data_IF_639982559153
#
_entry.id   IF_639982559153
#
_cell.length_a   1.000
_cell.length_b   1.000
_cell.length_c   1.000
_cell.angle_alpha   90.00
_cell.angle_beta   90.00
_cell.angle_gamma   90.00
#
_symmetry.space_group_name_H-M   'P 1'
#
loop_
_entity.id
_entity.type
_entity.pdbx_description
1 polymer ?
#
# COMPACT_ATOMS: atom_id res chain seq x y z
N UNK A 1 -24.51 21.52 1.27
CA UNK A 1 -24.67 20.06 0.77
C UNK A 1 -23.66 20.29 -0.66
N UNK A 2 -22.77 19.92 -0.37
CA UNK A 2 -21.62 19.85 -1.91
C UNK A 2 -21.91 18.43 -2.69
N UNK A 3 -22.08 18.73 -3.76
CA UNK A 3 -22.36 17.37 -4.74
C UNK A 3 -20.58 16.33 -4.41
N UNK A 4 -21.02 15.17 -3.69
CA UNK A 4 -20.00 14.69 -3.88
C UNK A 4 -19.78 14.09 -5.34
N UNK A 5 -18.77 13.99 -5.85
CA UNK A 5 -18.36 13.84 -7.33
C UNK A 5 -17.47 12.33 -6.98
N UNK A 6 -18.39 11.15 -7.42
CA UNK A 6 -18.17 10.00 -7.06
C UNK A 6 -17.56 10.00 -8.35
N UNK A 7 -17.02 9.98 -9.31
CA UNK A 7 -15.74 9.48 -10.37
C UNK A 7 -14.90 8.35 -9.73
N UNK A 8 -14.99 7.52 -10.28
CA UNK A 8 -13.84 6.85 -10.02
C UNK A 8 -12.69 6.72 -10.45
N UNK A 9 -12.16 7.67 -11.21
CA UNK A 9 -11.20 8.44 -11.22
C UNK A 9 -10.18 9.20 -10.10
N UNK A 10 -11.31 9.80 -9.30
CA UNK A 10 -11.14 10.88 -8.12
C UNK A 10 -10.11 9.84 -7.41
N UNK A 11 -8.87 10.74 -6.72
CA UNK A 11 -7.66 10.23 -6.11
C UNK A 11 -7.21 8.38 -7.00
N UNK A 12 -7.05 8.86 -8.61
CA UNK A 12 -6.48 7.80 -8.95
C UNK A 12 -5.61 8.80 -10.83
N UNK A 13 -6.44 9.99 -10.56
CA UNK A 13 -5.36 10.87 -11.11
C UNK A 13 -4.30 11.74 -10.77
N UNK A 14 -3.31 12.27 -11.75
CA UNK A 14 -2.05 13.03 -11.78
C UNK A 14 -2.27 14.16 -12.91
N UNK A 15 -1.93 15.43 -12.02
CA UNK A 15 -2.09 16.65 -13.10
C UNK A 15 -0.11 16.34 -14.01
N UNK A 16 -0.62 16.47 -14.98
CA UNK A 16 0.45 16.82 -15.43
C UNK A 16 1.10 18.57 -15.53
N UNK A 17 2.60 18.82 -14.95
CA UNK A 17 2.82 19.77 -14.67
C UNK A 17 4.32 20.06 -15.31
N UNK A 18 4.40 21.02 -15.99
CA UNK A 18 5.35 21.65 -17.05
C UNK A 18 5.55 20.60 -18.14
N UNK A 19 4.68 20.02 -18.31
CA UNK A 19 4.83 19.08 -19.56
C UNK A 19 5.25 17.76 -19.28
N UNK A 20 5.99 17.77 -18.11
CA UNK A 20 6.43 16.12 -17.92
C UNK A 20 5.83 15.17 -17.24
N UNK A 21 5.23 14.33 -18.67
CA UNK A 21 4.53 13.46 -18.46
C UNK A 21 5.27 12.01 -17.58
N UNK A 22 6.80 11.93 -18.08
CA UNK A 22 7.25 10.96 -16.75
C UNK A 22 7.02 10.75 -15.57
N UNK A 23 7.32 12.04 -15.01
CA UNK A 23 6.52 11.95 -13.74
C UNK A 23 5.27 12.30 -13.35
N UNK A 24 4.37 12.68 -14.20
CA UNK A 24 3.03 12.28 -13.82
C UNK A 24 2.41 10.56 -14.01
N UNK A 25 3.08 9.66 -14.51
CA UNK A 25 3.23 8.38 -15.08
C UNK A 25 3.80 7.87 -13.65
N UNK A 26 4.88 8.09 -13.08
CA UNK A 26 5.46 8.22 -11.81
C UNK A 26 4.31 8.40 -10.05
N UNK A 27 3.93 9.30 -10.57
CA UNK A 27 2.84 9.25 -9.62
C UNK A 27 1.89 8.66 -9.83
N UNK A 28 1.00 8.94 -10.56
CA UNK A 28 -0.48 7.32 -10.70
C UNK A 28 0.15 6.63 -10.56
N UNK A 29 1.26 5.91 -10.66
CA UNK A 29 2.17 4.16 -10.51
C UNK A 29 1.88 4.41 -9.05
N UNK A 30 2.42 5.52 -7.88
CA UNK A 30 2.52 5.32 -6.93
C UNK A 30 1.41 5.50 -5.96
N UNK A 31 0.21 6.27 -6.59
CA UNK A 31 -1.20 5.98 -6.24
C UNK A 31 -1.88 4.87 -5.99
N UNK A 32 -2.11 4.00 -7.41
CA UNK A 32 -2.11 2.97 -7.92
C UNK A 32 -1.66 1.62 -6.56
N UNK A 33 -0.36 1.72 -6.20
CA UNK A 33 0.14 1.43 -5.35
C UNK A 33 -0.52 0.90 -4.11
N UNK A 34 0.29 2.97 -3.65
CA UNK A 34 -0.54 2.96 -2.24
C UNK A 34 -1.84 2.54 -2.15
N UNK A 35 -2.83 2.67 -2.86
CA UNK A 35 -3.90 2.19 -2.93
C UNK A 35 -4.02 0.58 -3.34
N UNK A 36 -3.10 0.38 -3.20
CA UNK A 36 -3.37 -1.59 -3.73
C UNK A 36 -4.36 -2.04 -4.77
N UNK A 37 -4.73 -1.80 -6.34
CA UNK A 37 -5.46 -1.37 -6.93
C UNK A 37 -4.93 -2.68 -7.59
N UNK A 38 -3.78 -2.47 -8.12
CA UNK A 38 -3.45 -3.76 -8.93
C UNK A 38 -3.50 -5.08 -8.17
N UNK A 39 -2.59 -5.09 -7.08
CA UNK A 39 -3.26 -6.28 -6.51
C UNK A 39 -4.55 -6.66 -5.92
N UNK A 40 -5.58 -6.01 -5.62
CA UNK A 40 -6.98 -6.21 -5.42
C UNK A 40 -7.23 -6.68 -7.22
N UNK A 41 -6.99 -6.05 -8.05
CA UNK A 41 -7.31 -6.39 -9.34
C UNK A 41 -6.97 -7.99 -9.38
N UNK A 42 -5.67 -8.35 -9.04
CA UNK A 42 -4.92 -9.57 -9.75
C UNK A 42 -5.95 -10.58 -8.56
N UNK A 43 -6.15 -10.62 -7.69
CA UNK A 43 -6.78 -11.32 -6.59
C UNK A 43 -8.80 -11.33 -7.00
N UNK A 44 -8.95 -10.10 -7.60
CA UNK A 44 -10.76 -10.42 -8.52
C UNK A 44 -10.86 -11.05 -9.90
N UNK A 45 -9.67 -11.28 -10.42
CA UNK A 45 -9.92 -12.24 -11.29
C UNK A 45 -10.00 -13.73 -11.47
N UNK A 46 -9.70 -14.24 -10.16
CA UNK A 46 -10.53 -15.41 -9.77
C UNK A 46 -11.35 -15.24 -8.72
N UNK A 47 -12.82 -15.97 -8.20
CA UNK A 47 -13.29 -16.17 -7.49
C UNK A 47 -12.38 -16.67 -6.05
N UNK A 48 -12.10 -16.32 -5.00
CA UNK A 48 -11.42 -16.98 -4.04
C UNK A 48 -12.31 -17.09 -2.69
N UNK A 49 -12.58 -18.53 -2.43
CA UNK A 49 -13.55 -19.27 -1.23
C UNK A 49 -13.28 -18.34 -0.34
N UNK A 50 -14.75 -17.94 0.37
CA UNK A 50 -14.66 -17.42 1.77
C UNK A 50 -13.33 -18.22 3.20
N UNK A 51 -13.30 -19.31 3.56
CA UNK A 51 -12.26 -20.21 4.05
C UNK A 51 -11.05 -19.84 3.56
N UNK A 52 -10.70 -19.93 2.48
CA UNK A 52 -9.30 -19.52 2.00
C UNK A 52 -9.03 -17.84 2.03
N UNK A 53 -9.63 -17.25 1.90
CA UNK A 53 -9.52 -15.39 2.25
C UNK A 53 -9.36 -15.44 3.38
N UNK A 54 -10.15 -15.95 4.29
CA UNK A 54 -9.98 -15.61 5.82
C UNK A 54 -8.32 -16.15 6.04
N UNK A 55 -7.90 -17.14 6.05
CA UNK A 55 -6.63 -18.17 5.82
C UNK A 55 -5.61 -17.24 5.60
N UNK A 56 -5.76 -16.91 4.31
CA UNK A 56 -4.52 -15.48 3.92
C UNK A 56 -4.67 -14.21 4.43
N UNK A 57 -6.07 -13.15 4.76
CA UNK A 57 -5.96 -12.35 5.31
C UNK A 57 -5.21 -12.54 6.88
N UNK A 58 -5.65 -13.30 7.55
CA UNK A 58 -4.95 -13.73 8.35
C UNK A 58 -3.10 -13.61 9.09
N UNK A 59 -3.11 -14.94 7.67
CA UNK A 59 -1.34 -14.87 7.41
C UNK A 59 -1.02 -13.37 7.25
N UNK A 60 -1.05 -12.89 6.44
CA UNK A 60 -0.80 -11.74 5.79
C UNK A 60 -1.15 -10.49 6.97
N UNK A 61 -2.02 -10.80 8.20
CA UNK A 61 -1.87 -9.29 9.29
C UNK A 61 -1.05 -10.22 10.00
N UNK A 62 -0.49 -11.12 10.31
CA UNK A 62 0.69 -11.79 11.12
C UNK A 62 1.80 -11.26 10.59
N UNK A 63 2.12 -11.03 9.15
CA UNK A 63 3.61 -11.32 8.63
C UNK A 63 3.72 -9.59 8.28
N UNK A 64 2.54 -8.95 8.57
CA UNK A 64 2.64 -7.38 8.79
C UNK A 64 2.96 -7.01 10.19
N UNK A 65 2.33 -7.68 11.05
CA UNK A 65 2.72 -7.49 12.93
C UNK A 65 4.27 -7.91 12.92
N UNK A 66 4.16 -9.22 12.82
CA UNK A 66 5.35 -9.57 12.57
C UNK A 66 7.01 -8.81 11.92
N UNK A 67 6.63 -8.43 11.14
CA UNK A 67 7.65 -7.31 10.33
C UNK A 67 7.74 -6.13 11.15
N UNK A 68 6.49 -5.54 11.44
CA UNK A 68 6.88 -4.62 11.99
C UNK A 68 7.56 -4.69 13.59
N UNK A 69 7.04 -5.44 14.19
CA UNK A 69 8.34 -6.00 15.80
C UNK A 69 9.35 -6.06 15.30
N UNK A 70 9.64 -6.82 14.57
CA UNK A 70 11.17 -6.96 14.13
C UNK A 70 11.79 -6.07 13.45
N UNK A 71 11.31 -4.95 13.54
CA UNK A 71 11.79 -3.56 12.67
C UNK A 71 12.03 -2.74 13.74
N UNK A 72 11.14 -2.49 14.75
CA UNK A 72 10.92 -2.10 16.27
C UNK A 72 12.37 -2.35 16.89
N UNK A 73 12.31 -3.86 16.85
CA UNK A 73 13.01 -4.22 17.91
C UNK A 73 14.44 -3.95 17.55
N UNK A 74 15.27 -4.20 16.22
CA UNK A 74 16.15 -3.65 14.84
C UNK A 74 16.22 -1.91 15.43
N UNK A 75 15.74 -1.70 15.02
CA UNK A 75 15.92 0.14 15.49
C UNK A 75 16.43 0.18 17.20
N UNK A 76 15.87 -0.16 18.14
CA UNK A 76 16.20 -0.30 19.12
C UNK A 76 17.11 -0.49 19.82
N UNK A 77 18.12 -1.74 19.07
CA UNK A 77 19.25 -2.24 19.26
C UNK A 77 20.50 -1.19 18.70
N UNK A 78 19.65 -0.48 17.30
CA UNK A 78 20.31 0.13 16.90
C UNK A 78 20.92 1.58 17.39
N UNK A 79 19.73 2.03 18.18
CA UNK A 79 20.13 2.91 19.02
C UNK A 79 20.90 3.03 20.48
N UNK A 80 20.67 1.76 20.72
CA UNK A 80 21.63 1.22 21.98
C UNK A 80 22.74 1.55 21.45
N UNK A 81 23.06 0.97 20.35
CA UNK A 81 24.76 0.43 19.96
C UNK A 81 24.87 2.05 19.11
N UNK A 82 24.46 2.86 19.15
CA UNK A 82 24.54 4.25 18.71
C UNK A 82 25.04 5.15 19.75
N UNK A 83 24.73 4.37 21.07
CA UNK A 83 24.84 5.15 22.24
C UNK A 83 26.28 5.13 23.10
N UNK A 84 27.24 3.87 22.11
CA UNK A 84 27.94 3.61 22.87
C UNK A 84 28.21 2.38 23.89
N UNK A 85 26.97 1.31 23.99
CA UNK A 85 27.01 -0.03 24.51
C UNK A 85 27.63 -0.86 22.85
#
# INVERSE_FOLDING_TARGET
>A
MGRINNDPYIGRSARVVDGDLADAFKRVDMILARNKVRKQLKLAERHEKKGPKRRRLESERWRRLFAHEVRKNVQLVTKIRRRGA
#
